data_IF_963269399549
#
_entry.id   IF_963269399549
#
_cell.length_a   1.000
_cell.length_b   1.000
_cell.length_c   1.000
_cell.angle_alpha   90.00
_cell.angle_beta   90.00
_cell.angle_gamma   90.00
#
_symmetry.space_group_name_H-M   'P 1'
#
loop_
_entity.id
_entity.type
_entity.pdbx_description
1 polymer ?
#
# COMPACT_ATOMS: atom_id res chain seq x y z
N UNK A 1 -26.78 -16.69 -32.04
CA UNK A 1 -26.87 -16.60 -30.13
C UNK A 1 -26.06 -15.86 -29.53
N UNK A 2 -27.01 -15.01 -28.74
CA UNK A 2 -26.35 -13.72 -28.19
C UNK A 2 -25.65 -14.64 -27.18
N UNK A 3 -24.40 -14.24 -26.82
CA UNK A 3 -23.42 -14.98 -25.72
C UNK A 3 -23.96 -14.61 -24.14
N UNK A 4 -24.46 -15.32 -23.59
CA UNK A 4 -24.71 -15.29 -21.87
C UNK A 4 -23.36 -14.72 -21.32
N UNK A 5 -23.13 -13.33 -20.74
CA UNK A 5 -22.31 -13.10 -20.26
C UNK A 5 -22.53 -13.75 -18.64
N UNK A 6 -22.10 -14.64 -18.16
CA UNK A 6 -21.79 -14.97 -16.94
C UNK A 6 -21.27 -13.69 -16.15
N UNK A 7 -21.88 -13.15 -15.24
CA UNK A 7 -21.49 -11.55 -14.44
C UNK A 7 -21.13 -12.71 -13.30
N UNK A 8 -20.10 -13.20 -13.09
CA UNK A 8 -19.71 -13.52 -11.93
C UNK A 8 -20.13 -11.76 -11.09
N UNK A 9 -20.42 -12.57 -9.67
CA UNK A 9 -20.93 -11.76 -9.00
C UNK A 9 -19.05 -10.80 -8.14
N UNK A 10 -19.09 -9.09 -8.97
CA UNK A 10 -18.60 -8.85 -8.42
C UNK A 10 -18.32 -8.75 -6.70
N UNK A 11 -16.95 -9.24 -6.23
CA UNK A 11 -17.16 -9.08 -4.40
C UNK A 11 -15.93 -8.14 -3.99
N UNK A 12 -16.13 -6.85 -3.69
CA UNK A 12 -15.86 -5.89 -3.01
C UNK A 12 -15.14 -5.89 -1.74
N UNK A 13 -13.94 -5.65 -0.97
CA UNK A 13 -13.34 -5.90 0.17
C UNK A 13 -13.37 -4.89 0.42
N UNK A 14 -14.05 -4.48 1.79
CA UNK A 14 -13.68 -2.92 2.62
C UNK A 14 -13.11 -3.69 3.85
N UNK A 15 -12.03 -2.91 3.69
CA UNK A 15 -11.49 -3.04 5.35
C UNK A 15 -11.93 -2.03 6.35
N UNK A 16 -12.12 -2.47 7.68
CA UNK A 16 -12.01 -1.49 8.88
C UNK A 16 -11.40 -1.35 9.64
N UNK A 17 -10.88 -0.87 10.95
CA UNK A 17 -9.92 -0.83 11.84
C UNK A 17 -9.64 -2.34 12.66
N UNK A 18 -10.98 -3.58 12.14
CA UNK A 18 -10.68 -4.43 13.04
C UNK A 18 -11.40 -5.64 11.94
N UNK A 19 -11.94 -5.35 11.02
CA UNK A 19 -12.31 -6.25 10.00
C UNK A 19 -12.43 -6.34 8.87
N UNK A 20 -12.02 -7.51 7.20
CA UNK A 20 -12.85 -6.96 6.39
C UNK A 20 -14.38 -7.39 5.98
N UNK A 21 -14.62 -6.55 5.00
CA UNK A 21 -16.09 -6.63 4.83
C UNK A 21 -16.05 -7.18 3.47
N UNK A 22 -16.68 -8.12 2.85
CA UNK A 22 -16.71 -8.68 1.99
C UNK A 22 -18.00 -7.86 1.44
N UNK A 23 -18.61 -7.38 0.06
CA UNK A 23 -19.78 -7.19 0.00
C UNK A 23 -19.68 -7.47 -1.39
N UNK A 24 -20.91 -7.91 -2.03
CA UNK A 24 -21.29 -7.96 -3.44
C UNK A 24 -22.38 -7.02 -3.48
N UNK A 25 -21.00 -6.55 -4.84
CA UNK A 25 -21.40 -5.16 -5.48
C UNK A 25 -22.58 -4.83 -5.96
N UNK A 26 -23.51 -5.45 -6.83
CA UNK A 26 -24.31 -5.60 -7.64
C UNK A 26 -25.66 -5.36 -6.64
N UNK A 27 -25.54 -6.04 -5.35
CA UNK A 27 -26.93 -6.34 -4.89
C UNK A 27 -26.38 -5.32 -3.37
N UNK A 28 -24.99 -4.62 -3.14
CA UNK A 28 -24.44 -3.87 -2.16
C UNK A 28 -24.92 -4.83 -0.68
N UNK A 29 -25.14 -6.43 -0.68
CA UNK A 29 -25.33 -7.02 0.59
C UNK A 29 -24.26 -7.34 0.78
N UNK A 30 -23.84 -7.20 2.26
CA UNK A 30 -22.79 -8.23 2.74
C UNK A 30 -22.67 -9.31 2.94
N UNK A 31 -21.68 -9.88 2.32
CA UNK A 31 -21.44 -11.35 2.26
C UNK A 31 -20.35 -11.76 3.47
N UNK A 32 -19.74 -10.92 4.03
CA UNK A 32 -19.65 -11.63 5.18
C UNK A 32 -18.66 -10.89 5.86
N UNK A 33 -18.34 -10.57 6.92
CA UNK A 33 -17.37 -9.93 8.22
C UNK A 33 -16.42 -10.75 8.33
N UNK A 34 -15.03 -10.60 8.47
CA UNK A 34 -14.07 -11.77 9.02
C UNK A 34 -13.25 -10.49 10.12
N UNK A 35 -13.02 -11.00 11.00
CA UNK A 35 -12.32 -10.16 12.46
C UNK A 35 -10.61 -10.33 12.22
N UNK A 36 -10.45 -9.09 12.14
CA UNK A 36 -8.68 -9.53 11.93
C UNK A 36 -8.42 -9.93 13.18
N UNK A 37 -6.69 -9.86 13.69
CA UNK A 37 -5.96 -10.65 14.75
C UNK A 37 -5.69 -9.30 15.04
N UNK A 38 -5.62 -8.04 14.56
CA UNK A 38 -4.89 -6.88 14.57
C UNK A 38 -5.66 -5.65 14.28
N UNK A 39 -5.06 -4.35 14.16
CA UNK A 39 -5.95 -3.15 13.37
C UNK A 39 -5.30 -3.31 12.19
N UNK A 40 -6.06 -3.46 11.36
CA UNK A 40 -5.45 -3.53 9.40
C UNK A 40 -5.00 -2.18 9.50
N UNK A 41 -3.96 -1.87 8.54
CA UNK A 41 -3.41 -0.88 7.96
C UNK A 41 -3.63 -0.63 6.95
N UNK A 42 -4.06 -1.52 5.48
CA UNK A 42 -4.20 -1.22 4.31
C UNK A 42 -4.51 -2.57 3.86
N UNK A 43 -5.04 -2.71 2.36
CA UNK A 43 -5.42 -4.27 1.86
C UNK A 43 -5.64 -4.12 0.54
N UNK A 44 -5.24 -5.34 0.23
CA UNK A 44 -4.78 -5.50 -0.88
C UNK A 44 -5.53 -6.80 -1.29
N UNK A 45 -5.94 -6.56 -2.98
CA UNK A 45 -6.85 -7.88 -3.25
C UNK A 45 -5.70 -8.90 -4.10
N UNK A 46 -5.11 -9.97 -3.89
CA UNK A 46 -4.86 -11.08 -4.25
C UNK A 46 -5.27 -11.45 -5.64
N UNK A 47 -4.61 -12.31 -6.49
CA UNK A 47 -5.05 -13.21 -7.49
C UNK A 47 -5.84 -13.70 -7.53
N UNK A 48 -5.94 -14.67 -6.52
CA UNK A 48 -6.92 -15.73 -5.98
C UNK A 48 -7.92 -15.24 -4.98
N UNK A 49 -8.38 -14.04 -5.03
CA UNK A 49 -9.54 -13.40 -4.40
C UNK A 49 -9.14 -12.96 -2.95
N UNK A 50 -8.41 -13.87 -2.43
CA UNK A 50 -7.86 -13.30 -0.53
C UNK A 50 -7.23 -11.95 -0.57
N UNK A 51 -7.68 -11.23 0.36
CA UNK A 51 -7.25 -9.95 0.78
C UNK A 51 -6.13 -10.32 1.69
N UNK A 52 -5.09 -9.23 1.21
CA UNK A 52 -4.01 -9.18 2.45
C UNK A 52 -3.77 -7.93 3.17
N UNK A 53 -3.96 -7.89 4.48
CA UNK A 53 -4.14 -6.67 5.20
C UNK A 53 -2.95 -6.84 6.29
N UNK A 54 -1.39 -5.66 6.30
CA UNK A 54 -0.92 -5.38 7.04
C UNK A 54 -1.36 -5.10 8.44
N UNK A 55 -1.31 -5.57 9.90
CA UNK A 55 -1.37 -5.17 10.76
C UNK A 55 -0.68 -3.74 11.34
N UNK A 56 -1.38 -2.90 12.27
CA UNK A 56 -1.03 -2.13 12.91
C UNK A 56 -0.13 -2.20 14.52
N UNK A 57 1.16 -2.11 14.42
CA UNK A 57 1.15 -2.25 15.86
C UNK A 57 2.11 -3.88 15.56
N UNK A 58 1.76 -4.48 15.15
CA UNK A 58 2.41 -6.07 14.88
C UNK A 58 3.46 -6.30 13.56
N UNK A 59 4.73 -7.27 13.84
CA UNK A 59 5.34 -7.18 12.72
C UNK A 59 4.77 -8.32 11.14
N UNK A 60 3.36 -8.41 11.42
CA UNK A 60 2.27 -9.50 10.74
C UNK A 60 1.71 -8.68 10.14
N UNK A 61 1.14 -9.88 8.95
CA UNK A 61 0.14 -9.99 8.08
C UNK A 61 -0.86 -10.55 8.19
N UNK A 62 -1.76 -10.24 7.73
CA UNK A 62 -3.46 -11.12 7.83
C UNK A 62 -3.23 -11.67 6.46
N UNK A 63 -3.61 -12.54 5.84
CA UNK A 63 -4.36 -13.36 5.12
C UNK A 63 -5.50 -13.51 5.47
N UNK A 64 -6.71 -13.01 4.50
CA UNK A 64 -8.18 -13.24 4.60
C UNK A 64 -9.34 -13.51 3.21
N UNK A 65 -9.51 -14.55 3.05
CA UNK A 65 -10.59 -15.28 2.81
C UNK A 65 -11.60 -15.08 2.59
N UNK A 66 -12.59 -14.90 1.89
CA UNK A 66 -14.24 -14.94 1.57
C UNK A 66 -14.82 -15.47 2.16
N UNK A 67 -13.78 -17.23 2.65
CA UNK A 67 -14.87 -17.79 2.82
C UNK A 67 -14.83 -18.17 4.47
N UNK A 68 -14.01 -17.08 4.97
CA UNK A 68 -14.07 -16.29 6.49
C UNK A 68 -12.77 -17.32 7.31
N UNK A 69 -11.68 -17.55 6.31
CA UNK A 69 -10.23 -17.66 7.09
C UNK A 69 -9.62 -16.22 7.12
N UNK A 70 -8.80 -17.23 7.92
CA UNK A 70 -7.87 -15.77 8.32
C UNK A 70 -5.99 -16.70 8.32
N UNK A 71 -5.18 -16.36 7.43
CA UNK A 71 -4.01 -17.19 7.69
C UNK A 71 -3.18 -15.87 8.07
N UNK A 72 -1.92 -16.28 8.75
CA UNK A 72 -1.00 -14.90 9.84
C UNK A 72 0.16 -15.13 9.03
N UNK A 73 0.87 -14.48 8.09
CA UNK A 73 2.18 -14.34 7.71
C UNK A 73 3.05 -13.42 8.57
N UNK A 74 4.09 -14.46 8.50
CA UNK A 74 5.47 -13.30 9.24
C UNK A 74 6.01 -11.95 8.22
N UNK A 75 5.97 -11.18 9.00
CA UNK A 75 6.45 -10.11 8.33
C UNK A 75 5.75 -9.17 8.40
N UNK A 76 5.94 -7.70 8.25
CA UNK A 76 4.75 -6.87 7.88
C UNK A 76 5.28 -6.87 6.63
N UNK A 77 4.36 -7.08 5.93
CA UNK A 77 4.48 -6.77 4.14
C UNK A 77 3.95 -5.25 3.97
N UNK A 78 4.36 -3.81 3.24
CA UNK A 78 3.97 -2.95 2.62
C UNK A 78 4.91 -2.25 1.04
N UNK A 79 3.68 -1.82 0.43
CA UNK A 79 2.52 -2.73 -0.29
C UNK A 79 3.19 -3.81 -0.89
N UNK A 80 1.52 -4.64 -1.46
CA UNK A 80 2.05 -5.60 -2.31
C UNK A 80 1.31 -4.95 -3.61
N UNK A 81 2.52 -6.08 -4.99
CA UNK A 81 1.75 -5.21 -6.11
C UNK A 81 1.93 -6.58 -6.65
N UNK A 82 0.27 -7.30 -7.30
CA UNK A 82 0.63 -8.46 -8.23
C UNK A 82 0.38 -7.77 -10.09
N UNK A 83 2.03 -8.05 -10.55
CA UNK A 83 1.58 -7.65 -11.76
C UNK A 83 1.54 -9.10 -12.71
N UNK A 84 1.71 -10.08 -12.21
CA UNK A 84 1.52 -11.11 -12.67
C UNK A 84 0.65 -12.37 -11.33
N UNK A 85 -0.64 -12.87 -12.21
CA UNK A 85 -0.94 -13.93 -10.68
C UNK A 85 -0.09 -14.91 -9.78
N UNK A 86 1.06 -15.12 -10.37
CA UNK A 86 2.27 -15.81 -9.67
C UNK A 86 3.32 -14.74 -9.49
N UNK A 87 3.34 -13.81 -9.00
CA UNK A 87 4.24 -12.83 -9.06
C UNK A 87 4.01 -11.71 -8.13
N UNK A 88 4.45 -11.80 -7.11
CA UNK A 88 4.13 -10.42 -6.18
C UNK A 88 5.62 -9.97 -5.65
N UNK A 89 5.48 -8.18 -5.61
CA UNK A 89 6.47 -7.35 -5.59
C UNK A 89 5.96 -7.11 -3.96
N UNK A 90 7.22 -7.26 -3.41
CA UNK A 90 7.37 -6.61 -1.95
C UNK A 90 8.20 -5.58 -1.53
N UNK A 91 8.20 -4.55 -0.72
CA UNK A 91 9.38 -3.57 -0.61
C UNK A 91 9.41 -4.26 1.12
N UNK A 92 10.55 -4.60 1.53
CA UNK A 92 11.14 -5.25 2.62
C UNK A 92 12.06 -3.95 3.33
N UNK A 93 12.45 -3.39 4.83
CA UNK A 93 13.46 -2.98 5.08
C UNK A 93 14.88 -3.20 4.19
N UNK A 94 15.38 -2.23 3.47
CA UNK A 94 16.56 -2.57 2.86
C UNK A 94 16.93 -3.09 1.20
N UNK A 95 15.44 -3.92 0.84
CA UNK A 95 15.15 -4.46 -0.02
C UNK A 95 13.75 -4.50 -0.56
N UNK A 96 13.66 -4.31 -2.61
CA UNK A 96 12.51 -4.46 -3.22
C UNK A 96 13.11 -6.16 -3.67
N UNK A 97 11.95 -7.08 -3.06
CA UNK A 97 11.71 -8.34 -4.02
C UNK A 97 10.70 -8.79 -4.76
N UNK A 98 10.64 -9.64 -5.74
CA UNK A 98 10.14 -10.20 -6.50
C UNK A 98 10.05 -11.66 -5.67
N UNK A 99 8.71 -12.06 -5.48
CA UNK A 99 8.39 -13.41 -4.55
C UNK A 99 7.11 -14.11 -5.66
N UNK A 100 7.21 -15.50 -5.48
CA UNK A 100 6.19 -16.17 -6.09
C UNK A 100 5.31 -15.97 -5.06
N UNK A 101 3.80 -16.22 -5.63
CA UNK A 101 2.93 -15.98 -5.20
C UNK A 101 2.20 -17.68 -5.47
N UNK A 102 1.46 -17.90 -4.07
CA UNK A 102 1.23 -17.87 -2.62
C UNK A 102 2.94 -18.37 -2.32
N UNK A 103 3.63 -19.06 -2.53
CA UNK A 103 4.38 -19.74 -1.88
C UNK A 103 5.56 -18.72 -1.56
N UNK A 104 5.58 -17.56 -1.67
CA UNK A 104 6.77 -16.76 -0.88
C UNK A 104 8.33 -16.79 -1.70
N UNK A 105 8.38 -17.56 -2.96
CA UNK A 105 9.58 -18.07 -2.81
C UNK A 105 10.20 -16.90 -3.71
N UNK A 106 11.64 -16.17 -3.40
CA UNK A 106 12.24 -15.11 -3.95
C UNK A 106 12.77 -15.34 -5.31
N UNK A 107 12.32 -14.72 -6.36
CA UNK A 107 12.81 -14.53 -7.65
C UNK A 107 13.84 -13.71 -8.26
N UNK A 108 13.56 -12.64 -7.56
CA UNK A 108 14.51 -11.47 -7.91
C UNK A 108 14.68 -10.97 -6.92
N UNK A 109 15.55 -9.77 -6.57
CA UNK A 109 15.84 -8.82 -5.18
C UNK A 109 16.92 -7.71 -5.67
N UNK A 110 16.53 -6.60 -5.06
CA UNK A 110 17.45 -5.24 -5.05
C UNK A 110 17.66 -4.66 -4.25
N UNK A 111 18.69 -4.62 -3.76
CA UNK A 111 18.99 -3.89 -2.64
C UNK A 111 18.64 -2.27 -3.00
N UNK A 112 17.87 -1.89 -1.37
CA UNK A 112 17.57 -0.09 -1.44
C UNK A 112 18.51 -0.14 -0.58
N UNK A 113 20.00 0.15 -0.33
CA UNK A 113 21.23 0.43 0.60
C UNK A 113 20.24 1.86 1.48
N UNK A 114 20.80 1.95 2.67
CA UNK A 114 20.42 3.39 3.50
C UNK A 114 18.63 3.44 3.56
N UNK A 115 18.00 2.71 3.21
CA UNK A 115 16.81 2.66 2.69
C UNK A 115 15.95 1.43 4.29
N UNK A 116 15.73 2.61 5.38
CA UNK A 116 15.18 1.52 6.12
C UNK A 116 13.66 1.23 5.87
N UNK A 117 12.55 0.77 5.84
CA UNK A 117 11.23 0.31 5.97
C UNK A 117 10.74 1.41 5.19
N UNK A 118 10.05 0.41 4.23
CA UNK A 118 8.89 1.27 3.42
C UNK A 118 7.76 1.39 3.90
N UNK A 119 7.04 2.64 3.61
CA UNK A 119 6.00 3.07 4.47
C UNK A 119 4.58 3.28 3.74
N UNK A 120 4.91 3.57 2.30
CA UNK A 120 4.05 3.56 1.35
C UNK A 120 4.44 2.96 0.14
N UNK A 121 4.05 2.47 -0.79
CA UNK A 121 4.23 2.29 -2.25
C UNK A 121 3.27 2.33 -3.19
N UNK A 122 3.45 2.29 -4.51
CA UNK A 122 2.47 2.13 -5.68
C UNK A 122 2.89 1.63 -6.91
N UNK A 123 2.46 0.69 -7.53
CA UNK A 123 3.18 -0.06 -8.72
C UNK A 123 2.14 0.53 -10.07
N UNK A 124 3.01 0.37 -11.01
CA UNK A 124 2.09 0.40 -12.43
C UNK A 124 2.02 -0.86 -13.02
N UNK A 125 0.72 -1.34 -13.85
CA UNK A 125 0.45 -2.59 -14.65
C UNK A 125 1.93 -3.05 -15.50
N UNK A 126 2.93 -2.20 -15.55
CA UNK A 126 3.98 -2.48 -16.29
C UNK A 126 5.08 -2.65 -15.50
N UNK A 127 4.91 -2.58 -14.25
CA UNK A 127 6.02 -3.31 -13.18
C UNK A 127 6.78 -1.85 -12.73
N UNK A 128 6.74 -0.81 -13.09
CA UNK A 128 7.74 0.58 -12.28
C UNK A 128 7.05 0.44 -11.12
N UNK A 129 7.79 1.20 -10.10
CA UNK A 129 7.10 0.73 -8.43
C UNK A 129 7.79 2.48 -8.52
N UNK A 130 7.09 3.06 -7.15
CA UNK A 130 7.37 4.19 -6.28
C UNK A 130 7.03 3.66 -4.84
N UNK A 131 8.74 3.61 -3.95
CA UNK A 131 8.45 3.96 -2.55
C UNK A 131 8.00 5.03 -1.61
N UNK A 132 7.71 4.57 -0.89
CA UNK A 132 8.08 6.20 0.29
C UNK A 132 8.71 5.31 1.30
N UNK A 133 10.27 5.98 1.24
CA UNK A 133 10.65 5.16 2.73
C UNK A 133 11.13 6.59 3.62
N UNK A 134 11.09 6.25 5.05
CA UNK A 134 11.76 7.17 6.18
C UNK A 134 13.35 7.29 5.77
N UNK A 135 13.76 8.75 5.98
CA UNK A 135 15.24 8.48 5.92
C UNK A 135 15.97 9.43 7.39
N UNK A 136 16.93 8.68 8.07
CA UNK A 136 17.24 8.88 9.55
C UNK A 136 18.08 10.13 9.21
N UNK A 137 18.32 11.68 10.22
CA UNK A 137 17.43 11.45 10.98
C UNK A 137 15.84 12.43 10.51
N UNK A 138 15.22 12.13 10.27
CA UNK A 138 14.08 12.99 10.01
C UNK A 138 13.29 13.24 8.12
N UNK A 139 13.82 12.89 7.26
CA UNK A 139 13.90 12.87 5.76
C UNK A 139 12.71 12.07 5.37
N UNK A 140 12.01 11.82 4.10
CA UNK A 140 11.33 11.06 3.97
C UNK A 140 11.92 11.10 2.55
N UNK A 141 11.91 10.01 2.13
CA UNK A 141 12.63 10.02 0.54
C UNK A 141 11.43 8.87 -0.38
N UNK A 142 11.02 9.46 -1.77
CA UNK A 142 10.58 8.15 -2.51
C UNK A 142 11.68 7.58 -3.34
N UNK A 143 11.34 6.19 -3.74
CA UNK A 143 12.32 5.78 -4.30
C UNK A 143 11.68 5.59 -5.59
N UNK A 144 11.89 5.97 -7.08
CA UNK A 144 11.20 5.36 -7.94
C UNK A 144 11.88 4.10 -8.28
N UNK A 145 11.23 3.23 -8.80
CA UNK A 145 12.29 2.45 -9.46
C UNK A 145 11.41 1.95 -10.81
N UNK A 146 12.48 2.86 -11.82
CA UNK A 146 11.70 2.52 -13.06
C UNK A 146 11.61 1.02 -13.73
N UNK A 147 10.37 -0.27 -13.68
CA UNK A 147 10.75 -1.12 -14.26
C UNK A 147 11.64 -2.33 -13.53
N UNK A 148 11.53 -3.08 -12.73
CA UNK A 148 12.63 -3.94 -12.38
C UNK A 148 13.56 -4.75 -13.12
N UNK A 149 13.72 -4.96 -14.11
CA UNK A 149 14.74 -5.44 -15.07
C UNK A 149 15.63 -4.78 -15.87
N UNK A 150 14.74 -3.21 -15.33
CA UNK A 150 16.02 -2.10 -16.49
C UNK A 150 15.41 -0.69 -15.54
N UNK A 151 16.56 -0.89 -14.37
CA UNK A 151 16.74 1.06 -13.94
C UNK A 151 17.16 1.11 -12.57
N UNK A 152 18.05 1.74 -12.80
CA UNK A 152 18.61 2.09 -11.09
C UNK A 152 17.18 3.04 -10.23
N UNK A 153 17.56 2.90 -8.92
CA UNK A 153 16.60 3.75 -8.77
C UNK A 153 17.13 5.22 -8.12
N UNK A 154 15.78 5.83 -8.75
CA UNK A 154 15.95 7.37 -8.18
C UNK A 154 15.42 7.82 -7.19
N UNK A 155 16.01 8.44 -5.92
CA UNK A 155 15.36 9.39 -4.86
C UNK A 155 15.21 10.51 -4.72
N UNK A 156 14.14 10.52 -4.42
CA UNK A 156 13.34 12.65 -4.25
C UNK A 156 12.94 12.65 -2.81
N UNK A 157 14.09 13.14 -2.25
CA UNK A 157 13.55 13.89 -1.04
C UNK A 157 11.86 14.39 -0.87
N UNK A 158 11.23 14.16 0.36
CA UNK A 158 9.77 14.55 0.41
C UNK A 158 10.05 15.67 1.82
N UNK A 159 9.13 16.72 1.54
CA UNK A 159 9.14 18.02 2.47
C UNK A 159 8.36 17.34 4.05
N UNK A 160 7.88 16.35 3.77
CA UNK A 160 6.83 15.51 4.89
C UNK A 160 6.46 14.41 5.09
N UNK A 161 6.01 13.97 5.67
CA UNK A 161 5.28 12.11 6.01
C UNK A 161 4.07 12.28 4.39
N UNK A 162 3.83 11.43 3.30
CA UNK A 162 3.11 11.33 2.52
C UNK A 162 1.88 10.86 2.98
N UNK A 163 0.69 11.39 2.80
CA UNK A 163 -0.81 10.93 3.13
C UNK A 163 -0.74 9.64 1.81
N UNK A 164 -0.76 10.04 0.42
CA UNK A 164 -1.22 9.15 -0.54
C UNK A 164 0.50 9.23 -0.92
N UNK A 165 0.54 8.15 -1.91
CA UNK A 165 1.16 7.96 -3.53
C UNK A 165 0.64 7.20 -4.34
N UNK A 166 0.34 7.18 -5.79
CA UNK A 166 -0.33 6.82 -6.66
C UNK A 166 1.10 6.85 -8.15
N UNK A 167 0.74 5.99 -8.97
CA UNK A 167 1.37 5.54 -10.17
C UNK A 167 0.78 5.60 -11.39
N UNK A 168 0.48 5.98 -11.76
CA UNK A 168 -0.11 5.84 -12.89
C UNK A 168 0.67 4.67 -14.26
N UNK A 169 0.14 4.05 -15.42
CA UNK A 169 0.63 3.07 -16.16
C UNK A 169 1.92 3.96 -17.42
N UNK A 170 1.36 4.97 -17.75
CA UNK A 170 2.64 5.37 -18.39
C UNK A 170 4.13 5.83 -17.25
N UNK A 171 3.89 5.75 -16.04
CA UNK A 171 5.07 6.23 -14.86
C UNK A 171 4.70 7.61 -14.44
N UNK A 172 3.57 8.10 -14.92
CA UNK A 172 3.96 9.41 -14.06
C UNK A 172 3.17 9.03 -12.64
N UNK A 173 3.32 9.43 -11.27
CA UNK A 173 3.37 9.13 -10.21
C UNK A 173 2.80 10.65 -9.50
N UNK A 174 1.89 10.79 -8.13
CA UNK A 174 1.69 11.66 -7.46
C UNK A 174 1.88 11.13 -6.19
N UNK A 175 1.90 12.44 -4.94
CA UNK A 175 2.21 12.31 -3.91
C UNK A 175 2.23 13.15 -3.24
N UNK A 176 1.08 12.85 -2.28
CA UNK A 176 0.14 13.68 -1.68
C UNK A 176 0.72 13.78 -0.27
N UNK A 177 1.46 15.10 0.06
CA UNK A 177 1.96 15.49 1.40
C UNK A 177 1.53 16.16 2.41
N UNK A 178 0.46 16.27 3.14
CA UNK A 178 -0.39 16.85 4.78
C UNK A 178 0.84 18.12 4.78
N UNK A 179 0.53 19.49 4.18
CA UNK A 179 1.04 20.48 4.89
C UNK A 179 0.52 20.26 7.35
N UNK A 180 1.45 19.90 7.64
CA UNK A 180 1.41 20.46 9.00
C UNK A 180 1.11 21.32 9.05
N UNK A 181 -0.68 21.90 9.94
CA UNK A 181 -1.10 23.11 10.60
C UNK A 181 0.05 23.39 11.71
N UNK A 182 0.62 24.48 11.19
CA UNK A 182 1.45 24.66 12.61
C UNK A 182 0.52 25.70 13.41
N UNK A 183 1.21 25.84 15.07
CA UNK A 183 0.14 26.21 15.79
C UNK A 183 -0.22 27.54 15.36
N UNK A 184 -1.64 27.48 15.31
CA UNK A 184 -3.10 28.89 15.43
C UNK A 184 -1.95 29.49 16.24
N UNK A 185 -1.31 30.71 15.73
CA UNK A 185 -0.72 31.93 16.36
C UNK A 185 -2.58 32.78 16.88
N UNK A 186 -3.00 32.59 18.09
CA UNK A 186 -4.12 32.85 18.68
C UNK A 186 -3.63 34.99 18.43
N UNK A 187 -4.56 35.63 17.18
CA UNK A 187 -3.98 37.13 16.88
C UNK A 187 -3.32 37.97 17.46
N UNK A 188 -2.09 38.53 16.96
CA UNK A 188 -1.35 39.96 17.64
C UNK A 188 -2.61 41.13 17.03
N UNK A 189 -2.74 41.28 18.44
CA UNK A 189 -4.06 42.51 18.93
C UNK A 189 -2.74 43.23 17.78
N UNK A 190 -3.65 43.88 17.06
CA UNK A 190 -2.92 45.49 16.65
C UNK A 190 -2.80 46.76 17.32
N UNK A 191 -2.23 47.30 18.34
CA UNK A 191 -2.62 48.15 18.65
C UNK A 191 -2.22 49.30 17.79
N UNK A 192 -3.36 50.07 17.11
CA UNK A 192 -2.94 51.48 16.50
C UNK A 192 -2.80 52.54 17.61
N UNK A 193 -1.55 52.81 17.65
CA UNK A 193 -1.60 54.24 18.47
C UNK A 193 -2.74 55.14 17.86
N UNK A 194 -3.13 56.33 18.69
CA UNK A 194 -3.70 57.23 18.35
C UNK A 194 -2.99 57.97 19.66
N UNK A 195 -2.58 59.53 18.94
CA UNK A 195 -1.78 60.72 19.72
C UNK A 195 -3.50 61.45 19.69
#
# INVERSE_FOLDING_TARGET
MPGSFLLVAAVAAVLTPREVVFVETASARVVRRVELPGEGLDAFAAPDGRIVVPLAGDAGTAVVAVSGGVERWPGRVFPLFFVEPDRMYVVLPGLLATLSYPERIPIARMPLAGVAGARRAACSADGRLVAVIPEDPGGRALVLVPALERGAPVRVELGGEPSLVTLAADGAFAVAVPRRRGPRHPGGACRSSRR
#
